data_IF_398152699523
#
_entry.id   IF_398152699523
#
_cell.length_a   1.000
_cell.length_b   1.000
_cell.length_c   1.000
_cell.angle_alpha   90.00
_cell.angle_beta   90.00
_cell.angle_gamma   90.00
#
_symmetry.space_group_name_H-M   'P 1'
#
loop_
_entity.id
_entity.type
_entity.pdbx_description
1 polymer ?
#
# COMPACT_ATOMS: atom_id res chain seq x y z
N UNK A 1 -65.72 13.85 32.02
CA UNK A 1 -65.95 13.01 32.89
C UNK A 1 -66.93 12.18 32.39
N UNK A 2 -66.84 11.24 32.10
CA UNK A 2 -67.48 9.65 31.99
C UNK A 2 -68.67 9.69 31.20
N UNK A 3 -68.57 9.01 29.83
CA UNK A 3 -69.72 7.96 28.97
C UNK A 3 -68.92 6.88 28.18
N UNK A 4 -69.38 6.08 27.91
CA UNK A 4 -70.19 4.89 28.72
C UNK A 4 -69.93 3.64 27.55
N UNK A 5 -69.80 2.56 28.03
CA UNK A 5 -69.41 1.58 27.50
C UNK A 5 -70.68 0.50 27.57
N UNK A 6 -71.55 -0.12 26.77
CA UNK A 6 -72.02 -1.29 26.53
C UNK A 6 -72.68 -1.60 25.31
N UNK A 7 -72.05 -2.39 24.47
CA UNK A 7 -72.83 -3.75 24.27
C UNK A 7 -72.04 -4.37 23.03
N UNK A 8 -72.40 -5.94 23.21
CA UNK A 8 -72.69 -7.07 22.42
C UNK A 8 -71.67 -7.52 21.52
N UNK A 9 -70.88 -8.68 21.56
CA UNK A 9 -70.80 -9.64 20.71
C UNK A 9 -71.56 -10.17 19.21
N UNK A 10 -71.06 -10.57 17.92
CA UNK A 10 -70.68 -11.67 17.73
C UNK A 10 -70.04 -11.57 16.63
N UNK A 11 -68.87 -12.41 16.11
CA UNK A 11 -68.74 -13.66 16.24
C UNK A 11 -67.57 -13.99 15.93
N UNK A 12 -66.89 -15.90 16.51
CA UNK A 12 -66.19 -16.35 16.45
C UNK A 12 -65.29 -16.65 15.28
N UNK A 13 -63.66 -16.59 15.05
CA UNK A 13 -62.54 -16.14 14.27
C UNK A 13 -62.08 -17.17 14.39
N UNK A 14 -62.33 -18.62 14.92
CA UNK A 14 -61.62 -19.54 15.02
C UNK A 14 -61.20 -20.86 13.54
N UNK A 15 -61.60 -20.14 12.65
CA UNK A 15 -61.02 -20.59 11.09
C UNK A 15 -60.03 -19.59 10.23
N UNK A 16 -59.30 -18.38 10.97
CA UNK A 16 -58.25 -17.94 10.08
C UNK A 16 -56.80 -18.08 10.43
N UNK A 17 -56.65 -18.88 11.79
CA UNK A 17 -55.15 -19.27 12.31
C UNK A 17 -54.51 -20.60 11.68
N UNK A 18 -55.11 -21.57 11.27
CA UNK A 18 -55.02 -23.18 10.79
C UNK A 18 -54.80 -23.22 8.96
N UNK A 19 -54.73 -22.12 8.80
CA UNK A 19 -54.49 -21.98 7.39
C UNK A 19 -53.30 -21.32 6.97
N UNK A 20 -52.69 -20.60 7.76
CA UNK A 20 -51.52 -20.37 7.70
C UNK A 20 -49.97 -21.08 8.11
N UNK A 21 -50.06 -22.30 8.34
CA UNK A 21 -48.73 -22.85 9.41
C UNK A 21 -48.98 -24.12 8.65
N UNK A 22 -49.54 -24.47 7.43
CA UNK A 22 -49.44 -26.18 6.60
C UNK A 22 -48.75 -25.63 5.10
N UNK A 23 -48.54 -24.43 4.64
CA UNK A 23 -47.62 -24.01 3.62
C UNK A 23 -46.25 -23.63 3.78
N UNK A 24 -45.25 -23.89 4.50
CA UNK A 24 -44.57 -23.14 4.68
C UNK A 24 -43.26 -24.62 5.26
N UNK A 25 -43.58 -25.90 4.88
CA UNK A 25 -42.60 -27.06 4.92
C UNK A 25 -42.76 -28.19 4.05
N UNK A 26 -42.28 -27.56 3.23
CA UNK A 26 -41.48 -28.71 1.81
C UNK A 26 -40.59 -27.93 0.65
N UNK A 27 -40.24 -26.76 0.93
CA UNK A 27 -39.05 -26.65 -0.22
C UNK A 27 -38.01 -25.73 0.89
N UNK A 28 -36.89 -27.08 2.01
CA UNK A 28 -35.74 -26.79 2.17
C UNK A 28 -34.86 -27.00 0.62
N UNK A 29 -35.06 -26.29 0.07
CA UNK A 29 -33.79 -25.60 -1.44
C UNK A 29 -32.82 -25.05 0.13
N UNK A 30 -31.87 -26.36 -0.30
CA UNK A 30 -30.20 -26.35 0.27
C UNK A 30 -29.85 -25.16 0.02
N UNK A 31 -29.72 -24.05 0.58
CA UNK A 31 -28.60 -23.04 -0.01
C UNK A 31 -26.88 -23.96 -0.18
N UNK A 32 -26.57 -23.61 -1.55
CA UNK A 32 -25.24 -24.22 -1.72
C UNK A 32 -24.47 -24.06 -1.08
N UNK A 33 -23.05 -24.96 -0.59
CA UNK A 33 -22.29 -24.30 0.35
C UNK A 33 -21.42 -23.10 -0.04
N UNK A 34 -20.82 -21.80 0.39
CA UNK A 34 -20.23 -21.09 -0.08
C UNK A 34 -19.30 -21.04 -1.00
N UNK A 35 -19.54 -21.13 -1.96
CA UNK A 35 -18.36 -21.51 -3.19
C UNK A 35 -17.17 -20.26 -2.31
N UNK A 36 -15.83 -21.39 -1.95
CA UNK A 36 -14.98 -20.89 -1.94
C UNK A 36 -14.42 -20.60 -2.93
N UNK A 37 -14.54 -19.28 -3.24
CA UNK A 37 -13.84 -18.49 -4.45
C UNK A 37 -12.30 -19.20 -3.99
N UNK A 38 -11.88 -19.87 -4.96
CA UNK A 38 -10.37 -19.97 -5.14
C UNK A 38 -9.71 -18.85 -5.54
N UNK A 39 -9.03 -17.65 -5.17
CA UNK A 39 -8.41 -16.54 -5.72
C UNK A 39 -7.20 -16.95 -6.22
N UNK A 40 -7.74 -17.01 -7.72
CA UNK A 40 -6.57 -17.77 -8.62
C UNK A 40 -5.69 -16.61 -8.54
N UNK A 41 -4.35 -16.74 -8.07
CA UNK A 41 -3.42 -15.56 -8.29
C UNK A 41 -3.19 -15.78 -9.51
N UNK A 42 -3.50 -14.82 -10.56
CA UNK A 42 -3.31 -14.97 -12.36
C UNK A 42 -1.56 -14.64 -11.93
N UNK A 43 -0.98 -15.59 -12.80
CA UNK A 43 0.35 -14.67 -13.10
C UNK A 43 0.41 -13.97 -14.00
N UNK A 44 1.31 -12.86 -13.55
CA UNK A 44 1.31 -11.54 -14.67
C UNK A 44 1.89 -11.79 -15.70
N UNK A 45 1.89 -11.36 -17.17
CA UNK A 45 2.39 -11.79 -18.41
C UNK A 45 3.16 -10.39 -18.61
N UNK A 46 4.45 -11.01 -19.70
CA UNK A 46 5.43 -10.07 -20.26
C UNK A 46 3.75 -9.09 -21.41
N UNK A 47 2.69 -9.21 -21.51
CA UNK A 47 1.80 -8.61 -22.07
C UNK A 47 1.01 -7.61 -21.21
N UNK A 48 1.12 -8.29 -19.85
CA UNK A 48 0.23 -7.30 -18.99
C UNK A 48 1.43 -5.99 -18.57
N UNK A 49 2.31 -6.47 -18.20
CA UNK A 49 3.14 -5.40 -17.82
C UNK A 49 3.70 -4.48 -19.09
N UNK A 50 3.18 -4.68 -20.54
CA UNK A 50 3.49 -4.20 -21.97
C UNK A 50 2.00 -3.28 -21.34
N UNK A 51 0.84 -3.74 -21.58
CA UNK A 51 -0.33 -3.19 -21.15
C UNK A 51 -0.22 -1.79 -19.77
N UNK A 52 0.55 -2.46 -19.26
CA UNK A 52 0.47 -1.52 -17.84
C UNK A 52 1.49 -0.75 -18.19
N UNK A 53 2.14 -0.61 -19.10
CA UNK A 53 3.24 0.62 -19.45
C UNK A 53 2.74 1.61 -20.10
N UNK A 54 1.67 1.01 -21.28
CA UNK A 54 1.03 1.27 -22.30
C UNK A 54 -0.57 2.22 -21.42
N UNK A 55 -0.97 1.45 -20.30
CA UNK A 55 -1.88 2.61 -19.57
C UNK A 55 -1.20 3.53 -18.69
N UNK A 56 -0.10 3.24 -18.60
CA UNK A 56 0.46 4.61 -17.66
C UNK A 56 0.90 5.77 -18.77
N UNK A 57 1.67 5.24 -19.85
CA UNK A 57 1.22 6.04 -20.90
C UNK A 57 0.35 7.06 -21.22
N UNK A 58 -1.05 6.19 -21.07
CA UNK A 58 -2.61 6.81 -20.90
C UNK A 58 -3.26 7.69 -19.73
N UNK A 59 -2.30 6.95 -18.79
CA UNK A 59 -2.86 7.46 -17.16
C UNK A 59 -2.39 8.97 -17.09
N UNK A 60 -3.01 10.48 -16.64
CA UNK A 60 -2.70 11.16 -16.22
C UNK A 60 -1.53 11.53 -15.09
N UNK A 61 -1.82 9.82 -14.78
CA UNK A 61 -1.09 10.12 -12.95
C UNK A 61 0.09 9.54 -13.03
N UNK A 62 1.31 9.56 -12.92
CA UNK A 62 2.64 8.59 -12.37
C UNK A 62 3.35 8.49 -11.31
N UNK A 63 3.15 7.05 -10.65
CA UNK A 63 3.72 6.52 -9.32
C UNK A 63 4.87 6.32 -9.66
N UNK A 64 6.04 6.59 -8.88
CA UNK A 64 7.41 6.17 -8.44
C UNK A 64 7.70 5.93 -7.40
N UNK A 65 7.93 4.40 -7.46
CA UNK A 65 8.35 3.47 -6.09
C UNK A 65 9.85 3.86 -6.02
N UNK A 66 10.26 4.38 -4.82
CA UNK A 66 11.76 4.36 -4.27
C UNK A 66 11.57 3.59 -3.21
N UNK A 67 12.13 1.79 -3.09
CA UNK A 67 12.47 1.16 -2.10
C UNK A 67 13.46 0.61 -1.82
N UNK A 68 14.15 -0.11 -0.83
CA UNK A 68 15.29 -0.79 -0.49
C UNK A 68 15.52 -0.75 1.22
N UNK A 69 16.58 -1.34 1.13
CA UNK A 69 17.38 -1.77 2.31
C UNK A 69 17.14 -0.47 3.35
N UNK A 70 16.77 -1.16 4.39
CA UNK A 70 16.93 0.42 5.53
C UNK A 70 17.97 1.09 5.30
N UNK A 71 17.80 2.36 6.02
CA UNK A 71 19.32 3.22 5.72
C UNK A 71 19.93 3.10 4.80
N UNK A 72 19.39 2.74 3.44
CA UNK A 72 19.97 2.95 2.43
C UNK A 72 20.35 4.16 1.19
N UNK A 73 19.28 4.78 1.85
CA UNK A 73 19.26 6.27 1.09
C UNK A 73 17.69 7.09 0.65
N UNK A 74 16.57 6.11 0.74
CA UNK A 74 15.51 6.24 0.11
C UNK A 74 14.47 7.60 0.46
N UNK A 75 14.40 8.43 1.43
CA UNK A 75 13.72 9.79 1.77
C UNK A 75 15.07 10.44 1.53
N UNK A 76 16.64 10.38 1.44
CA UNK A 76 17.14 11.39 0.94
C UNK A 76 17.31 11.51 -0.55
N UNK A 77 16.89 10.35 -1.23
CA UNK A 77 16.77 10.59 -2.36
C UNK A 77 15.89 11.10 -3.08
N UNK A 78 14.59 10.63 -2.16
CA UNK A 78 13.31 11.44 -2.33
C UNK A 78 13.10 13.03 -2.30
N UNK A 79 13.22 13.14 -1.31
CA UNK A 79 14.29 14.71 -1.35
C UNK A 79 14.77 15.45 -2.21
N UNK A 80 15.98 14.83 -2.36
CA UNK A 80 16.84 15.57 -3.59
C UNK A 80 15.46 15.89 -5.08
N UNK A 81 15.01 14.51 -5.23
CA UNK A 81 14.43 14.54 -6.71
C UNK A 81 12.88 15.79 -6.13
N UNK A 82 12.60 15.71 -4.83
CA UNK A 82 11.37 17.03 -5.06
C UNK A 82 12.01 18.39 -5.32
N UNK A 83 12.90 18.61 -5.16
CA UNK A 83 13.91 19.56 -5.42
C UNK A 83 13.89 20.15 -6.89
N UNK A 84 13.78 19.05 -7.31
CA UNK A 84 13.77 19.14 -9.10
C UNK A 84 12.19 19.03 -9.57
N UNK A 85 11.49 18.23 -9.11
CA UNK A 85 9.88 18.25 -9.59
C UNK A 85 9.13 18.72 -8.67
N UNK A 86 9.01 20.28 -9.25
CA UNK A 86 7.87 21.65 -8.73
C UNK A 86 6.59 20.93 -8.95
N UNK A 87 5.86 20.77 -7.80
CA UNK A 87 4.32 20.42 -8.01
C UNK A 87 4.72 18.72 -7.42
N UNK A 88 5.50 17.62 -7.66
CA UNK A 88 5.07 16.39 -7.05
C UNK A 88 4.85 16.28 -5.75
N UNK A 89 4.08 15.06 -5.60
CA UNK A 89 3.76 14.43 -4.59
C UNK A 89 4.52 13.86 -4.29
N UNK A 90 4.83 13.76 -2.48
CA UNK A 90 5.86 12.07 -1.86
C UNK A 90 4.79 11.36 -0.78
N UNK A 91 4.66 10.29 -0.49
CA UNK A 91 4.03 8.97 0.22
C UNK A 91 5.49 8.60 1.09
N UNK A 92 5.25 8.72 2.45
CA UNK A 92 6.62 7.89 3.09
C UNK A 92 5.79 7.07 3.73
N UNK A 93 6.30 5.55 3.78
CA UNK A 93 5.90 4.50 4.61
C UNK A 93 6.12 4.26 5.68
N UNK A 94 7.61 5.48 6.28
CA UNK A 94 7.47 5.32 7.94
C UNK A 94 6.41 6.41 8.25
N UNK A 95 5.71 7.17 7.59
CA UNK A 95 4.11 7.55 8.29
C UNK A 95 3.06 6.85 8.98
N UNK A 96 2.79 5.58 8.14
CA UNK A 96 2.30 4.04 8.70
C UNK A 96 2.74 3.52 9.85
N UNK A 97 3.86 3.76 10.35
CA UNK A 97 4.00 2.88 11.53
C UNK A 97 3.28 2.89 12.63
N UNK A 98 2.66 1.93 13.31
CA UNK A 98 1.68 1.30 14.16
C UNK A 98 3.01 1.84 15.92
N UNK A 99 1.68 2.21 16.13
CA UNK A 99 1.76 2.45 17.64
C UNK A 99 1.80 1.71 18.85
N UNK A 100 2.46 0.64 19.79
CA UNK A 100 2.34 0.24 20.71
C UNK A 100 0.89 0.45 21.81
N UNK A 101 0.34 -0.19 22.05
CA UNK A 101 0.58 -1.77 22.14
C UNK A 101 -1.06 -2.46 21.11
N UNK A 102 -0.73 -1.46 20.05
CA UNK A 102 -1.58 -2.53 18.62
C UNK A 102 -0.80 -4.28 18.52
N UNK A 103 -2.19 -4.83 18.41
CA UNK A 103 -2.10 -6.27 18.63
C UNK A 103 -1.25 -6.87 16.96
N UNK A 104 -1.09 -5.86 16.18
CA UNK A 104 -0.49 -6.32 14.69
C UNK A 104 0.96 -6.48 15.09
N UNK A 105 1.43 -5.42 15.84
CA UNK A 105 3.00 -5.85 16.31
C UNK A 105 3.19 -6.93 16.82
N UNK A 106 4.13 -7.97 16.29
CA UNK A 106 4.96 -9.08 16.65
C UNK A 106 6.02 -9.08 17.60
N UNK A 107 6.08 -9.04 18.91
CA UNK A 107 6.48 -9.03 19.86
C UNK A 107 7.44 -10.04 19.85
N UNK A 108 9.17 -9.47 20.14
CA UNK A 108 10.21 -10.05 20.39
C UNK A 108 10.73 -10.18 22.18
N UNK A 109 10.20 -11.40 22.91
CA UNK A 109 10.65 -11.53 24.13
C UNK A 109 12.15 -10.87 24.67
N UNK A 110 12.59 -11.81 23.56
CA UNK A 110 14.29 -11.78 24.21
C UNK A 110 14.75 -10.40 24.16
N UNK A 111 14.27 -9.30 23.33
CA UNK A 111 15.16 -8.02 23.30
C UNK A 111 14.06 -6.64 24.13
N UNK A 112 12.94 -7.57 24.79
CA UNK A 112 11.57 -6.54 25.14
C UNK A 112 11.48 -5.78 23.83
N UNK A 113 11.11 -5.92 22.95
CA UNK A 113 10.63 -4.74 21.52
C UNK A 113 9.72 -5.40 20.69
N UNK A 114 9.48 -4.70 19.78
CA UNK A 114 8.61 -5.67 18.54
C UNK A 114 9.57 -5.26 17.35
N UNK A 115 8.71 -6.18 16.51
CA UNK A 115 9.52 -6.17 14.52
C UNK A 115 8.96 -5.18 14.05
N UNK A 116 9.78 -3.62 13.87
CA UNK A 116 9.45 -2.90 12.98
C UNK A 116 9.83 -2.89 11.75
N UNK A 117 10.58 -3.99 11.41
CA UNK A 117 10.75 -3.95 9.97
C UNK A 117 10.25 -5.07 9.08
N UNK A 118 8.95 -5.76 10.18
CA UNK A 118 8.06 -6.45 9.12
C UNK A 118 7.07 -5.94 9.11
N UNK A 119 5.88 -6.38 7.32
CA UNK A 119 4.90 -5.55 6.67
C UNK A 119 3.93 -5.41 7.82
N UNK A 120 3.45 -6.22 9.02
CA UNK A 120 2.36 -6.20 9.80
C UNK A 120 2.80 -5.09 11.12
N UNK A 121 3.68 -4.47 10.89
CA UNK A 121 3.80 -3.16 11.70
C UNK A 121 3.63 -1.87 11.41
N UNK A 122 2.92 -1.79 10.11
CA UNK A 122 2.65 -0.87 9.45
C UNK A 122 1.01 -0.89 9.07
N UNK A 123 0.06 0.19 9.23
CA UNK A 123 -1.02 0.14 8.51
C UNK A 123 -1.16 0.67 7.13
N UNK A 124 -0.89 -0.54 6.56
CA UNK A 124 -0.57 -0.78 4.64
C UNK A 124 -1.87 -0.27 4.00
N UNK A 125 -3.35 -0.49 4.74
CA UNK A 125 -4.59 -0.48 4.06
C UNK A 125 -4.57 1.13 4.37
N UNK A 126 -4.27 2.03 5.28
CA UNK A 126 -4.42 3.40 5.34
C UNK A 126 -3.48 3.77 4.33
N UNK A 127 -2.09 3.69 3.77
CA UNK A 127 -1.29 4.04 2.80
C UNK A 127 -1.91 3.75 1.70
N UNK A 128 -2.32 2.72 1.43
CA UNK A 128 -2.96 2.28 -0.07
C UNK A 128 -4.26 3.67 -0.22
N UNK A 129 -4.77 3.40 0.56
CA UNK A 129 -5.57 4.44 0.74
C UNK A 129 -5.50 5.66 0.38
N UNK A 130 -4.41 6.25 0.53
CA UNK A 130 -4.12 7.65 0.36
C UNK A 130 -3.70 7.33 -0.85
N UNK A 131 -2.51 6.22 -1.14
CA UNK A 131 -2.24 6.66 -3.10
C UNK A 131 -3.41 6.46 -3.66
N UNK A 132 -4.27 5.66 -3.53
CA UNK A 132 -5.80 5.98 -4.56
C UNK A 132 -6.66 7.16 -4.40
N UNK A 133 -6.80 7.90 -3.14
CA UNK A 133 -6.97 8.75 -2.73
C UNK A 133 -6.47 9.95 -3.62
N UNK A 134 -5.37 9.92 -3.48
CA UNK A 134 -4.10 10.87 -4.61
C UNK A 134 -4.08 10.71 -6.55
N UNK A 135 -4.90 9.16 -6.15
CA UNK A 135 -5.20 8.74 -7.91
C UNK A 135 -5.77 9.45 -8.34
N UNK A 136 -7.67 9.33 -7.93
CA UNK A 136 -8.65 9.48 -8.02
C UNK A 136 -8.88 11.04 -7.91
N UNK A 137 -8.18 11.93 -7.60
CA UNK A 137 -7.79 13.54 -7.01
C UNK A 137 -8.27 13.85 -8.87
N UNK A 138 -9.06 14.49 -9.48
CA UNK A 138 -9.19 15.10 -10.38
C UNK A 138 -8.65 16.30 -10.63
N UNK A 139 -7.70 16.51 -11.30
CA UNK A 139 -6.97 17.45 -11.54
C UNK A 139 -8.44 18.66 -12.01
N UNK A 140 -8.19 20.22 -11.63
CA UNK A 140 -8.94 20.81 -11.95
C UNK A 140 -8.65 21.57 -13.21
N UNK A 141 -9.50 21.02 -14.16
CA UNK A 141 -9.17 21.89 -15.45
C UNK A 141 -9.67 22.91 -15.86
N UNK A 142 -9.45 23.67 -14.96
CA UNK A 142 -10.50 24.98 -15.50
C UNK A 142 -9.21 26.34 -15.97
N UNK A 143 -7.90 25.66 -16.21
CA UNK A 143 -6.76 26.62 -17.18
C UNK A 143 -6.03 25.24 -17.22
N UNK A 144 -5.85 25.40 -18.46
CA UNK A 144 -5.20 24.45 -19.20
C UNK A 144 -3.41 23.98 -18.56
N UNK A 145 -2.96 22.86 -18.42
CA UNK A 145 -1.57 22.62 -18.66
C UNK A 145 -0.67 23.53 -18.30
N UNK A 146 -0.14 24.00 -17.47
CA UNK A 146 1.22 25.12 -17.79
C UNK A 146 2.28 24.42 -16.92
N UNK A 147 3.43 24.67 -17.83
CA UNK A 147 4.61 23.90 -17.87
C UNK A 147 5.12 23.70 -16.51
N UNK A 148 4.51 24.83 -15.59
CA UNK A 148 4.69 24.40 -14.28
C UNK A 148 3.67 23.07 -13.33
N UNK A 149 2.95 22.53 -14.32
CA UNK A 149 2.28 21.67 -13.62
C UNK A 149 2.60 20.28 -13.81
N UNK A 150 4.11 20.30 -14.77
CA UNK A 150 4.12 19.16 -15.52
C UNK A 150 4.30 17.76 -14.68
N UNK A 151 4.73 18.05 -13.31
CA UNK A 151 4.89 17.30 -11.94
C UNK A 151 3.72 17.22 -10.92
N UNK A 152 2.54 17.78 -11.32
CA UNK A 152 1.60 18.08 -10.37
C UNK A 152 0.64 16.18 -10.38
N UNK A 153 1.54 15.55 -11.28
CA UNK A 153 0.70 14.68 -12.09
C UNK A 153 1.92 13.27 -11.73
N UNK A 154 3.29 13.63 -10.45
CA UNK A 154 3.78 12.84 -10.29
C UNK A 154 3.60 12.43 -8.60
N UNK A 155 3.59 11.18 -8.26
CA UNK A 155 3.72 10.56 -7.15
C UNK A 155 4.87 9.86 -6.86
N UNK A 156 5.97 10.08 -5.74
CA UNK A 156 7.14 9.38 -5.45
C UNK A 156 6.58 8.73 -3.80
N UNK A 157 6.22 7.72 -4.09
CA UNK A 157 6.22 6.38 -2.76
C UNK A 157 7.69 6.21 -2.64
N UNK A 158 8.09 6.30 -1.09
CA UNK A 158 9.29 5.60 -0.31
C UNK A 158 8.64 5.16 0.90
N UNK A 159 9.79 3.78 0.94
CA UNK A 159 9.26 2.80 1.86
C UNK A 159 10.31 2.04 1.74
N UNK A 160 10.49 0.60 2.87
CA UNK A 160 11.42 -0.71 2.62
C UNK A 160 10.20 -2.10 2.60
N UNK A 161 9.40 -1.85 2.29
CA UNK A 161 8.32 -3.17 2.06
C UNK A 161 7.35 -2.80 0.92
N UNK A 162 7.11 -1.76 0.31
CA UNK A 162 6.43 -1.25 -0.56
C UNK A 162 5.91 -2.80 -1.31
N UNK A 163 7.33 -3.15 -1.90
CA UNK A 163 7.03 -4.48 -3.34
C UNK A 163 6.23 -5.41 -2.88
N UNK A 164 6.04 -5.82 -1.49
CA UNK A 164 5.91 -7.09 -0.91
C UNK A 164 4.33 -7.10 -0.88
N UNK A 165 3.30 -5.86 -0.63
CA UNK A 165 1.98 -5.80 -1.06
C UNK A 165 1.57 -5.66 -2.28
N UNK A 166 1.23 -6.86 -2.88
CA UNK A 166 0.27 -6.71 -4.16
C UNK A 166 -0.43 -5.61 -4.59
N UNK A 167 -1.19 -4.89 -4.06
CA UNK A 167 -2.15 -4.19 -4.47
C UNK A 167 -1.38 -2.67 -4.03
N UNK A 168 -0.53 -2.45 -3.65
CA UNK A 168 0.44 -1.49 -3.32
C UNK A 168 1.48 -1.34 -4.61
N UNK A 169 1.92 -2.75 -5.12
CA UNK A 169 3.02 -2.96 -5.85
C UNK A 169 2.36 -2.57 -7.35
N UNK A 170 0.95 -3.07 -7.83
CA UNK A 170 0.54 -3.10 -8.60
C UNK A 170 0.26 -1.17 -9.58
N UNK A 171 -0.11 -0.40 -8.28
CA UNK A 171 -0.41 1.11 -8.44
C UNK A 171 0.87 1.47 -8.68
N UNK A 172 2.49 0.90 -8.84
CA UNK A 172 3.22 1.61 -8.94
C UNK A 172 3.82 1.87 -10.59
N UNK A 173 4.00 2.55 -11.03
CA UNK A 173 4.60 2.44 -12.87
C UNK A 173 6.29 2.46 -13.05
N UNK A 174 6.90 2.90 -12.04
CA UNK A 174 8.52 2.92 -12.14
C UNK A 174 8.93 2.37 -11.14
N UNK A 175 9.56 1.52 -10.63
CA UNK A 175 9.89 1.07 -8.92
C UNK A 175 11.73 0.95 -9.22
N UNK A 176 12.04 1.99 -8.74
CA UNK A 176 13.75 1.42 -7.91
C UNK A 176 13.81 0.56 -6.44
N UNK A 177 15.19 0.21 -6.31
CA UNK A 177 15.15 -0.79 -4.97
C UNK A 177 16.68 -0.47 -4.81
N UNK A 178 16.93 0.21 -3.96
CA UNK A 178 18.23 0.86 -3.46
C UNK A 178 18.76 -0.53 -2.35
N UNK A 179 20.08 -0.93 -3.14
CA UNK A 179 20.72 -1.91 -2.14
C UNK A 179 21.77 -1.28 -1.53
N UNK A 180 22.08 -1.97 -0.34
CA UNK A 180 23.35 -1.42 0.63
C UNK A 180 23.76 -2.73 0.55
N UNK A 181 25.20 -2.54 1.29
CA UNK A 181 26.02 -3.52 2.24
C UNK A 181 25.25 -4.19 3.49
N UNK A 182 25.42 -4.80 4.04
CA UNK A 182 25.48 -4.86 5.61
C UNK A 182 26.20 -4.03 6.31
N UNK A 183 27.61 -3.84 6.01
CA UNK A 183 28.33 -2.96 6.84
C UNK A 183 28.01 -1.37 7.15
N UNK A 184 27.67 -1.10 5.49
CA UNK A 184 27.18 0.22 5.81
C UNK A 184 25.72 0.53 5.79
N UNK A 185 24.60 -0.35 5.56
CA UNK A 185 23.52 -0.38 6.22
C UNK A 185 23.87 -0.04 7.93
N UNK A 186 24.61 -1.12 8.48
CA UNK A 186 24.80 -1.99 10.12
C UNK A 186 25.25 0.02 10.51
N UNK A 187 26.21 0.56 9.45
CA UNK A 187 26.80 1.92 10.02
C UNK A 187 26.15 2.70 10.35
N UNK A 188 25.13 3.01 9.22
CA UNK A 188 24.49 4.04 9.04
C UNK A 188 22.91 3.94 10.16
N UNK A 189 22.76 3.18 10.55
CA UNK A 189 21.70 2.75 11.29
C UNK A 189 21.85 2.90 12.29
N UNK A 190 23.03 2.53 12.83
CA UNK A 190 23.68 2.75 14.35
C UNK A 190 23.79 4.17 14.59
N UNK A 191 23.68 5.13 13.34
CA UNK A 191 23.91 6.64 13.61
C UNK A 191 22.29 7.25 13.70
N UNK A 192 21.07 6.62 13.30
CA UNK A 192 20.12 7.12 13.34
C UNK A 192 19.34 7.09 14.62
N UNK A 193 18.22 7.79 15.35
CA UNK A 193 17.54 8.10 15.83
C UNK A 193 16.17 7.40 15.53
N UNK A 194 15.58 6.35 16.26
CA UNK A 194 14.79 5.87 16.06
C UNK A 194 13.96 5.95 17.48
N UNK A 195 13.07 5.94 17.27
CA UNK A 195 11.49 5.72 18.34
C UNK A 195 10.64 4.72 18.36
N UNK A 196 10.27 3.20 19.41
CA UNK A 196 11.41 3.87 20.22
C UNK A 196 12.44 2.97 19.52
N UNK A 197 14.16 3.51 20.43
CA UNK A 197 15.10 3.03 20.18
C UNK A 197 15.60 1.48 20.45
N UNK A 198 16.51 1.32 18.85
CA UNK A 198 17.24 -0.34 18.46
C UNK A 198 17.31 -0.66 19.97
N UNK A 199 17.15 -1.74 20.52
CA UNK A 199 17.89 -2.67 21.32
C UNK A 199 18.61 -3.64 21.27
N UNK A 200 20.01 -3.59 22.16
CA UNK A 200 21.03 -4.49 21.92
C UNK A 200 20.95 -5.49 20.72
N UNK A 201 21.71 -6.30 19.24
CA UNK A 201 21.27 -7.34 19.03
C UNK A 201 19.90 -7.21 17.88
N UNK A 202 19.42 -6.11 18.02
CA UNK A 202 17.96 -5.81 17.09
C UNK A 202 18.76 -5.72 15.61
N UNK A 203 19.42 -5.21 15.14
CA UNK A 203 20.10 -5.53 14.10
C UNK A 203 20.73 -6.50 13.40
N UNK A 204 21.03 -7.20 13.94
CA UNK A 204 21.83 -8.71 13.50
C UNK A 204 20.63 -10.11 13.38
N UNK A 205 19.90 -9.42 14.56
CA UNK A 205 18.42 -10.49 14.89
C UNK A 205 17.01 -10.86 14.00
N UNK A 206 16.89 -9.09 13.61
CA UNK A 206 15.43 -8.68 13.29
C UNK A 206 16.28 -7.88 11.72
N UNK A 207 16.35 -6.76 12.13
CA UNK A 207 16.50 -5.72 11.07
C UNK A 207 17.23 -6.43 9.45
N UNK A 208 18.47 -6.84 9.86
CA UNK A 208 18.85 -7.33 8.66
C UNK A 208 18.35 -8.49 7.88
N UNK A 209 18.34 -9.77 8.84
CA UNK A 209 17.28 -10.90 8.07
C UNK A 209 16.05 -10.08 7.43
N UNK A 210 14.96 -9.64 8.04
CA UNK A 210 13.59 -8.84 7.31
C UNK A 210 14.29 -8.76 6.10
N UNK A 211 15.19 -7.62 6.08
CA UNK A 211 15.55 -6.77 5.14
C UNK A 211 16.00 -7.80 3.82
N UNK A 212 16.62 -8.76 4.27
CA UNK A 212 16.81 -10.15 3.17
C UNK A 212 15.87 -10.91 2.85
N UNK A 213 15.13 -11.12 3.35
CA UNK A 213 13.56 -12.05 3.25
C UNK A 213 13.26 -11.07 2.51
N UNK A 214 12.66 -9.39 2.93
CA UNK A 214 11.65 -8.95 1.59
C UNK A 214 12.87 -9.17 0.12
N UNK A 215 14.25 -8.60 0.15
CA UNK A 215 14.61 -8.71 -1.29
C UNK A 215 14.27 -10.08 -1.56
N UNK A 216 14.29 -11.36 -0.85
CA UNK A 216 13.73 -12.67 -1.67
C UNK A 216 12.50 -12.79 -1.98
N UNK A 217 11.77 -12.33 -1.61
CA UNK A 217 9.85 -11.92 -1.65
C UNK A 217 9.91 -11.43 -3.18
N UNK A 218 10.63 -10.33 -3.26
CA UNK A 218 10.62 -9.50 -4.44
C UNK A 218 11.09 -10.15 -5.66
N UNK A 219 12.32 -10.98 -6.03
CA UNK A 219 13.69 -11.22 -6.58
C UNK A 219 13.15 -11.64 -7.92
N UNK A 220 11.79 -12.38 -8.55
CA UNK A 220 11.04 -12.53 -9.48
C UNK A 220 10.84 -11.46 -9.98
N UNK A 221 10.25 -10.18 -9.25
CA UNK A 221 9.48 -9.31 -10.15
C UNK A 221 10.92 -8.66 -11.20
N UNK A 222 10.52 -8.87 -12.58
CA UNK A 222 11.66 -8.29 -13.52
C UNK A 222 11.49 -6.71 -13.66
N UNK A 223 10.75 -6.04 -12.90
CA UNK A 223 10.51 -4.51 -13.79
C UNK A 223 11.26 -3.84 -12.24
N UNK A 224 11.70 -4.02 -11.47
CA UNK A 224 12.61 -3.43 -10.43
C UNK A 224 14.20 -3.14 -10.86
N UNK A 225 14.42 -1.45 -10.74
CA UNK A 225 15.62 -1.14 -11.45
C UNK A 225 16.44 -1.01 -9.88
N UNK A 226 17.62 -1.65 -9.73
CA UNK A 226 18.26 -1.91 -8.60
C UNK A 226 19.35 -1.03 -8.62
N UNK A 227 19.49 0.33 -7.74
CA UNK A 227 20.42 1.07 -7.49
C UNK A 227 21.28 0.70 -6.20
N UNK A 228 22.70 1.25 -6.22
CA UNK A 228 23.68 1.24 -5.37
C UNK A 228 23.44 2.32 -4.43
N UNK A 229 23.27 1.72 -3.13
CA UNK A 229 22.68 3.12 -1.93
C UNK A 229 23.83 3.78 -1.42
N UNK A 230 25.36 3.03 -1.97
CA UNK A 230 26.79 3.75 -1.83
C UNK A 230 27.61 4.54 -2.82
N UNK A 231 26.76 4.61 -4.37
CA UNK A 231 27.06 5.40 -5.22
C UNK A 231 26.86 6.91 -4.68
N UNK A 232 27.70 7.75 -6.11
CA UNK A 232 27.32 9.39 -5.85
C UNK A 232 26.43 9.38 -5.98
N UNK A 233 25.45 10.26 -4.91
CA UNK A 233 24.04 10.73 -4.57
C UNK A 233 23.55 11.16 -5.45
N UNK A 234 23.82 12.34 -6.68
CA UNK A 234 24.21 13.39 -7.50
C UNK A 234 23.26 12.37 -8.35
N UNK A 235 24.79 11.93 -8.88
CA UNK A 235 24.24 11.06 -10.06
C UNK A 235 22.86 9.75 -9.93
N UNK A 236 22.74 9.32 -8.96
CA UNK A 236 21.39 8.30 -8.40
C UNK A 236 20.36 9.21 -8.64
N UNK A 237 20.55 10.62 -8.09
CA UNK A 237 19.55 11.76 -8.23
C UNK A 237 18.51 12.01 -9.58
N UNK A 238 19.94 12.60 -10.50
CA UNK A 238 19.97 12.48 -11.75
C UNK A 238 19.62 11.29 -12.59
N UNK A 239 19.85 10.37 -12.30
CA UNK A 239 19.55 8.85 -12.90
C UNK A 239 17.83 8.96 -12.95
N UNK A 240 17.27 9.01 -11.61
CA UNK A 240 15.89 8.69 -11.21
C UNK A 240 15.11 9.80 -11.82
N UNK A 241 15.71 10.97 -11.29
CA UNK A 241 14.85 12.15 -12.20
C UNK A 241 14.43 12.47 -14.01
N UNK A 242 15.92 11.81 -14.61
CA UNK A 242 16.02 12.00 -16.53
C UNK A 242 14.62 10.29 -16.82
N UNK A 243 14.54 9.62 -16.15
CA UNK A 243 13.40 8.57 -16.19
C UNK A 243 12.34 9.15 -15.96
N UNK A 244 11.96 9.82 -14.37
CA UNK A 244 10.62 10.70 -14.21
C UNK A 244 10.74 11.35 -15.17
N UNK A 245 11.64 12.60 -15.94
CA UNK A 245 10.90 13.55 -16.81
C UNK A 245 10.62 12.66 -17.88
N UNK A 246 11.30 11.45 -18.47
CA UNK A 246 11.26 11.03 -19.60
C UNK A 246 9.51 10.55 -19.73
N UNK A 247 9.01 9.71 -18.55
CA UNK A 247 8.07 8.84 -18.40
C UNK A 247 6.89 10.31 -18.31
N UNK A 248 6.83 11.68 -18.11
CA UNK A 248 6.32 12.86 -17.94
C UNK A 248 5.97 13.41 -19.76
N UNK A 249 7.26 12.82 -20.30
CA UNK A 249 7.05 13.48 -22.04
C UNK A 249 6.40 12.29 -22.26
N UNK A 250 6.37 11.38 -21.80
CA UNK A 250 5.27 9.96 -23.16
C UNK A 250 4.10 9.95 -22.29
N UNK A 251 3.51 10.16 -21.41
CA UNK A 251 2.13 10.52 -20.80
C UNK A 251 1.34 11.95 -21.41
N UNK A 252 2.04 12.89 -22.29
CA UNK A 252 1.82 14.10 -22.52
C UNK A 252 1.54 14.37 -24.18
#
# INVERSE_FOLDING_TARGET
MADANINNREPNLENVQNQLHETTLSNAETEPPPVEEEVVEREITQTDHLNKRLLSAFLDRINVGISGITNSGKTSLTNKLRAHLPGCSTICQDSYFLEPPDPRLTPIPELDHYNFDELNALDMDAMIADVQTWKDAQTSDLLGPTPSDLYNNVLILDGFRMYALRDLEQMINKKYFIRVSFDACKVRRRTRHYTPPDKPGYFEKIVWPESINHQREIQDQDDIEYLDGTANQEELCQRVLCDIQRLCRLSS
#
